data_IF_016403345427
#
_entry.id   IF_016403345427
#
_cell.length_a   1.000
_cell.length_b   1.000
_cell.length_c   1.000
_cell.angle_alpha   90.00
_cell.angle_beta   90.00
_cell.angle_gamma   90.00
#
_symmetry.space_group_name_H-M   'P 1'
#
loop_
_entity.id
_entity.type
_entity.pdbx_description
1 polymer ?
#
# COMPACT_ATOMS: atom_id res chain seq x y z
N UNK A 1 19.13 -12.34 -14.49
CA UNK A 1 17.30 -11.40 -14.20
C UNK A 1 18.05 -10.05 -13.28
N UNK A 2 18.48 -9.38 -14.60
CA UNK A 2 18.93 -7.74 -13.46
C UNK A 2 17.55 -7.45 -12.56
N UNK A 3 17.33 -6.87 -11.58
CA UNK A 3 15.83 -6.61 -10.91
C UNK A 3 15.49 -5.24 -11.59
N UNK A 4 14.23 -5.46 -12.22
CA UNK A 4 14.27 -3.73 -12.76
C UNK A 4 14.80 -2.84 -11.80
N UNK A 5 14.50 -1.30 -12.22
CA UNK A 5 15.19 -0.45 -11.28
C UNK A 5 13.62 -0.29 -10.36
N UNK A 6 13.53 0.05 -8.63
CA UNK A 6 12.20 0.75 -8.27
C UNK A 6 11.90 1.74 -8.69
N UNK A 7 10.88 1.81 -9.09
CA UNK A 7 10.35 3.26 -10.00
C UNK A 7 10.37 4.50 -9.46
N UNK A 8 10.68 5.55 -9.67
CA UNK A 8 11.06 6.94 -8.98
C UNK A 8 9.91 7.30 -8.24
N UNK A 9 9.18 8.30 -7.30
CA UNK A 9 8.67 8.59 -6.86
C UNK A 9 7.22 9.51 -7.82
N UNK A 10 7.67 9.85 -8.69
CA UNK A 10 7.44 10.89 -9.85
C UNK A 10 5.80 9.91 -10.58
N UNK A 11 6.57 8.41 -10.77
CA UNK A 11 5.88 7.28 -11.45
C UNK A 11 4.82 6.28 -9.94
N UNK A 12 5.96 6.02 -9.41
CA UNK A 12 5.50 5.08 -7.97
C UNK A 12 4.78 5.94 -6.66
N UNK A 13 3.94 7.23 -7.34
CA UNK A 13 3.20 8.14 -6.57
C UNK A 13 2.27 6.81 -5.90
N UNK A 14 0.86 7.50 -4.73
CA UNK A 14 0.21 6.57 -4.21
C UNK A 14 -1.06 6.14 -5.38
N UNK A 15 -1.47 6.43 -6.31
CA UNK A 15 -2.61 6.37 -7.38
C UNK A 15 -1.97 4.69 -7.94
N UNK A 16 -0.23 5.13 -8.24
CA UNK A 16 0.52 3.91 -8.79
C UNK A 16 0.43 2.37 -8.33
N UNK A 17 0.58 2.87 -7.01
CA UNK A 17 0.52 1.85 -5.70
C UNK A 17 -1.03 1.33 -5.75
N UNK A 18 -2.26 2.20 -5.38
CA UNK A 18 -3.46 1.56 -5.58
C UNK A 18 -4.08 1.10 -7.18
N UNK A 19 -3.17 1.46 -8.07
CA UNK A 19 -3.82 0.17 -9.28
C UNK A 19 -3.22 -0.93 -9.50
N UNK A 20 -1.30 -0.59 -9.04
CA UNK A 20 -0.66 -1.87 -8.91
C UNK A 20 -1.47 -3.12 -7.78
N UNK A 21 -2.15 -2.73 -7.33
CA UNK A 21 -2.80 -3.45 -5.83
C UNK A 21 -4.35 -3.84 -6.70
N UNK A 22 -4.84 -3.76 -7.43
CA UNK A 22 -5.98 -3.54 -8.07
C UNK A 22 -5.77 -4.31 -9.40
N UNK A 23 -4.66 -4.21 -9.99
CA UNK A 23 -4.26 -5.53 -11.21
C UNK A 23 -4.05 -6.59 -10.26
N UNK A 24 -2.91 -6.73 -9.66
CA UNK A 24 -3.00 -7.53 -8.74
C UNK A 24 -3.98 -8.64 -8.50
N UNK A 25 -4.82 -7.96 -7.33
CA UNK A 25 -5.95 -8.44 -6.92
C UNK A 25 -7.33 -9.02 -7.76
N UNK A 26 -7.35 -8.35 -8.94
CA UNK A 26 -8.28 -8.60 -10.42
C UNK A 26 -7.56 -10.18 -10.60
N UNK A 27 -6.27 -10.08 -11.08
CA UNK A 27 -5.60 -11.41 -11.72
C UNK A 27 -5.68 -12.95 -10.97
N UNK A 28 -6.17 -12.94 -9.60
CA UNK A 28 -6.24 -13.43 -8.30
C UNK A 28 -6.99 -13.69 -7.70
N UNK A 29 -8.63 -13.13 -8.13
CA UNK A 29 -9.37 -13.20 -7.23
C UNK A 29 -9.67 -12.51 -5.98
N UNK A 30 -8.92 -11.77 -5.60
CA UNK A 30 -8.85 -11.03 -4.30
C UNK A 30 -9.65 -9.96 -4.01
N UNK A 31 -10.11 -9.71 -2.82
CA UNK A 31 -11.05 -8.56 -3.18
C UNK A 31 -10.20 -6.82 -2.92
N UNK A 32 -10.21 -6.16 -3.28
CA UNK A 32 -9.54 -4.83 -2.92
C UNK A 32 -10.45 -3.80 -3.06
N UNK A 33 -10.26 -3.06 -1.98
CA UNK A 33 -10.62 -1.63 -1.87
C UNK A 33 -9.71 -0.92 -2.16
N UNK A 34 -10.30 0.71 -2.15
CA UNK A 34 -8.68 1.94 -2.27
C UNK A 34 -9.79 2.93 -1.40
N UNK A 35 -9.37 3.29 -0.23
CA UNK A 35 -10.24 4.21 0.49
C UNK A 35 -9.03 5.23 -0.11
N UNK A 36 -10.35 6.69 -0.37
CA UNK A 36 -8.94 8.13 -0.11
C UNK A 36 -9.61 9.21 0.27
N UNK A 37 -9.17 10.48 0.45
CA UNK A 37 -9.45 11.87 0.16
C UNK A 37 -10.88 11.56 1.91
N UNK A 38 -12.14 12.72 1.51
CA UNK A 38 -12.87 12.50 2.32
C UNK A 38 -13.46 11.08 2.85
N UNK A 39 -13.33 10.09 2.55
CA UNK A 39 -13.67 8.79 3.31
C UNK A 39 -12.50 8.56 4.52
N UNK A 40 -11.44 9.08 4.44
CA UNK A 40 -10.66 8.55 5.09
C UNK A 40 -10.54 9.70 6.47
N UNK A 41 -11.13 10.96 6.46
CA UNK A 41 -11.56 11.75 7.51
C UNK A 41 -12.41 11.34 7.90
N UNK A 42 -13.93 11.01 6.73
CA UNK A 42 -15.35 11.22 7.40
C UNK A 42 -15.09 9.50 8.25
N UNK A 43 -14.70 8.38 7.87
CA UNK A 43 -14.28 7.10 8.79
C UNK A 43 -13.65 6.83 10.01
N UNK A 44 -12.98 8.68 10.33
CA UNK A 44 -11.67 8.68 11.96
C UNK A 44 -10.15 8.50 11.02
N UNK A 45 -9.74 7.70 9.47
CA UNK A 45 -8.60 7.71 9.72
C UNK A 45 -7.73 8.90 9.73
N UNK A 46 -7.98 9.96 10.51
CA UNK A 46 -7.46 11.03 10.46
C UNK A 46 -5.53 11.51 10.55
N UNK A 47 -4.96 10.08 10.70
CA UNK A 47 -3.31 10.10 10.27
C UNK A 47 -3.08 9.98 9.35
N UNK A 48 -3.40 8.65 8.40
CA UNK A 48 -3.43 8.97 6.58
C UNK A 48 -3.83 9.75 5.96
N UNK A 49 -5.12 10.29 6.40
CA UNK A 49 -5.69 11.24 5.80
C UNK A 49 -4.68 12.88 5.92
N UNK A 50 -4.20 13.27 6.91
CA UNK A 50 -3.43 14.59 7.15
C UNK A 50 -2.11 14.33 6.46
N UNK A 51 -1.38 13.38 7.09
CA UNK A 51 0.07 12.92 6.39
C UNK A 51 -0.29 13.09 4.81
N UNK A 52 -1.06 12.49 4.36
CA UNK A 52 -0.87 12.38 2.77
C UNK A 52 -1.97 14.09 2.10
N UNK A 53 -2.25 14.79 2.63
CA UNK A 53 -3.07 16.28 2.19
C UNK A 53 -1.99 17.20 1.83
N UNK A 54 -0.53 16.69 2.50
CA UNK A 54 0.04 17.87 2.13
C UNK A 54 0.78 17.84 0.56
N UNK A 55 0.75 16.37 0.04
CA UNK A 55 1.04 15.72 -1.10
C UNK A 55 -0.01 16.60 -2.40
N UNK A 56 0.53 17.05 -3.38
CA UNK A 56 -0.19 16.61 -4.70
C UNK A 56 -0.84 15.39 -5.19
N UNK A 57 -0.46 14.64 -4.57
CA UNK A 57 -0.97 12.80 -5.09
C UNK A 57 -1.60 12.70 -3.71
N UNK A 58 -3.10 13.20 -3.67
CA UNK A 58 -3.62 12.27 -2.26
C UNK A 58 -3.28 11.01 -1.85
N UNK A 59 -3.27 10.62 -0.58
CA UNK A 59 -3.16 9.37 0.04
C UNK A 59 -4.02 8.74 -0.23
N UNK A 60 -4.16 7.37 -0.30
CA UNK A 60 -5.23 6.54 0.50
C UNK A 60 -4.59 5.00 1.33
N UNK A 61 -5.58 4.45 1.52
CA UNK A 61 -5.25 3.32 1.81
C UNK A 61 -5.94 2.23 1.13
N UNK A 62 -5.22 1.22 0.99
CA UNK A 62 -5.39 0.18 0.03
C UNK A 62 -5.65 -1.21 0.89
N UNK A 63 -6.63 -1.68 0.76
CA UNK A 63 -7.40 -2.92 1.69
C UNK A 63 -7.20 -4.54 0.54
N UNK A 64 -6.88 -5.17 1.04
CA UNK A 64 -6.70 -6.36 -0.47
C UNK A 64 -7.05 -7.56 0.89
N UNK A 65 -8.23 -8.52 0.86
CA UNK A 65 -8.31 -9.69 1.43
C UNK A 65 -8.41 -10.97 0.26
N UNK A 66 -8.01 -12.29 1.08
CA UNK A 66 -8.38 -13.20 0.63
C UNK A 66 -8.88 -14.15 1.70
N UNK A 67 -10.10 -14.63 1.45
CA UNK A 67 -10.80 -15.14 2.27
C UNK A 67 -11.00 -16.65 1.53
N UNK A 68 -10.32 -17.90 2.14
CA UNK A 68 -10.77 -19.24 1.88
C UNK A 68 -12.42 -19.74 1.83
N UNK A 69 -13.17 -20.23 0.94
CA UNK A 69 -14.79 -20.32 1.21
C UNK A 69 -14.90 -21.32 2.73
N UNK A 70 -15.52 -20.86 3.17
CA UNK A 70 -16.11 -21.51 4.48
C UNK A 70 -15.62 -20.63 5.81
N UNK A 71 -14.29 -19.42 5.94
CA UNK A 71 -14.06 -19.06 6.39
C UNK A 71 -14.28 -17.15 6.54
N UNK A 72 -15.10 -17.28 6.31
CA UNK A 72 -16.35 -15.91 6.50
C UNK A 72 -16.02 -15.13 7.66
N UNK A 73 -16.41 -16.08 8.78
CA UNK A 73 -16.44 -16.11 10.21
C UNK A 73 -15.40 -15.90 11.06
N UNK A 74 -14.00 -16.08 10.61
CA UNK A 74 -12.58 -16.47 10.87
C UNK A 74 -12.02 -15.01 10.95
N UNK A 75 -11.77 -14.91 12.52
CA UNK A 75 -10.67 -13.48 12.56
C UNK A 75 -9.49 -13.67 11.72
N UNK A 76 -9.38 -12.75 10.92
CA UNK A 76 -8.14 -12.62 9.66
C UNK A 76 -7.00 -12.45 10.53
N UNK A 77 -6.37 -12.89 9.96
CA UNK A 77 -4.31 -12.35 9.88
C UNK A 77 -4.10 -11.36 9.05
N UNK A 78 -3.70 -10.23 9.96
CA UNK A 78 -3.80 -8.81 9.20
C UNK A 78 -2.44 -8.00 9.09
N UNK A 79 -1.78 -7.98 7.22
CA UNK A 79 -0.64 -7.63 7.48
C UNK A 79 -0.94 -6.34 6.91
N UNK A 80 0.06 -5.30 7.92
CA UNK A 80 0.08 -3.95 7.67
C UNK A 80 1.39 -3.58 7.31
N UNK A 81 1.62 -2.28 5.86
CA UNK A 81 2.44 -2.09 5.57
C UNK A 81 2.69 -0.55 5.22
N UNK A 82 3.50 -0.30 6.09
CA UNK A 82 3.79 1.66 5.29
C UNK A 82 4.45 1.78 3.81
N UNK A 83 3.33 2.45 3.55
CA UNK A 83 3.71 2.80 1.90
C UNK A 83 3.13 4.38 1.73
N UNK A 84 4.68 5.35 2.16
CA UNK A 84 5.13 5.87 1.93
C UNK A 84 5.88 6.24 0.34
N UNK A 85 5.05 7.48 -0.25
CA UNK A 85 5.78 6.51 -1.92
C UNK A 85 6.86 7.70 -2.09
N UNK A 86 6.78 8.58 -1.06
CA UNK A 86 8.10 9.75 -0.71
C UNK A 86 8.26 9.83 0.38
N UNK A 87 9.07 10.04 1.21
CA UNK A 87 9.39 11.13 2.93
C UNK A 87 10.00 12.32 2.92
N UNK A 88 9.77 13.01 2.70
CA UNK A 88 10.55 14.74 2.79
C UNK A 88 10.52 14.85 4.12
N UNK A 89 10.19 14.21 5.14
CA UNK A 89 10.16 14.73 6.57
C UNK A 89 8.53 15.59 6.81
N UNK A 90 8.35 15.87 6.05
CA UNK A 90 6.70 17.27 5.94
C UNK A 90 7.57 18.53 6.43
N UNK A 91 7.22 19.11 7.26
CA UNK A 91 7.37 20.43 8.06
C UNK A 91 9.16 20.32 8.91
N UNK A 92 9.22 19.02 9.11
CA UNK A 92 10.42 18.28 9.64
C UNK A 92 11.11 17.87 8.43
N UNK A 93 11.42 18.39 7.53
CA UNK A 93 12.01 18.42 6.18
C UNK A 93 13.77 17.55 6.75
N UNK A 94 13.84 16.45 6.04
CA UNK A 94 15.03 15.79 5.82
C UNK A 94 16.01 16.95 5.00
N UNK A 95 17.27 17.24 6.06
CA UNK A 95 18.01 17.78 5.57
C UNK A 95 19.51 17.19 5.37
N UNK A 96 20.95 17.43 4.56
CA UNK A 96 21.93 16.69 4.79
C UNK A 96 21.80 15.76 4.03
N UNK A 97 20.90 15.59 3.15
CA UNK A 97 21.31 14.48 2.38
C UNK A 97 20.25 13.14 2.20
N UNK A 98 19.63 12.84 3.50
CA UNK A 98 19.05 12.34 3.89
C UNK A 98 17.49 11.71 3.70
N UNK A 99 16.87 12.71 2.50
CA UNK A 99 16.31 12.87 1.92
C UNK A 99 16.53 11.80 0.66
N UNK A 100 17.93 11.67 0.22
CA UNK A 100 18.05 11.07 -1.17
C UNK A 100 17.88 9.44 -0.48
N UNK A 101 16.94 8.69 -1.70
CA UNK A 101 16.55 7.20 -1.71
C UNK A 101 15.34 7.11 -0.48
N UNK A 102 14.64 7.87 -0.39
CA UNK A 102 13.48 7.71 0.63
C UNK A 102 12.17 7.41 -0.41
N UNK A 103 12.35 6.79 -1.29
CA UNK A 103 11.50 6.31 -3.06
C UNK A 103 11.59 5.38 -2.25
N UNK A 104 12.54 4.54 -1.31
CA UNK A 104 12.04 3.49 -0.46
C UNK A 104 10.91 3.03 0.68
N UNK A 105 10.94 4.15 1.11
CA UNK A 105 9.77 4.21 2.35
C UNK A 105 8.22 3.91 2.06
N UNK A 106 7.81 3.16 0.96
CA UNK A 106 6.92 2.20 0.64
C UNK A 106 7.25 0.74 0.59
N UNK A 107 8.42 0.63 0.94
CA UNK A 107 8.92 -1.01 0.82
C UNK A 107 7.79 -1.93 1.95
N UNK A 108 7.44 -1.08 3.11
CA UNK A 108 6.59 -2.48 4.01
C UNK A 108 5.02 -2.44 2.76
N UNK A 109 4.70 -1.58 2.22
CA UNK A 109 3.64 -1.98 1.52
C UNK A 109 3.46 -2.61 0.28
N UNK A 110 4.95 -2.14 -0.24
CA UNK A 110 5.08 -3.44 -1.30
C UNK A 110 5.63 -4.93 -1.04
N UNK A 111 5.81 -4.49 0.66
CA UNK A 111 6.38 -6.52 1.18
C UNK A 111 4.73 -6.96 1.08
N UNK A 112 3.83 -6.08 1.89
CA UNK A 112 2.50 -7.01 2.24
C UNK A 112 1.93 -7.12 0.85
N UNK A 113 1.99 -6.47 -0.43
CA UNK A 113 1.28 -6.35 -1.52
C UNK A 113 2.32 -8.10 -2.30
N UNK A 114 3.56 -8.18 -2.15
CA UNK A 114 4.41 -9.69 -2.81
C UNK A 114 3.89 -10.57 -1.99
N UNK A 115 3.59 -10.48 -0.16
CA UNK A 115 2.91 -11.74 0.77
C UNK A 115 1.84 -12.10 0.52
N UNK A 116 0.49 -10.91 -0.14
CA UNK A 116 -0.69 -11.15 -0.52
C UNK A 116 -0.93 -11.92 -2.25
N UNK A 117 0.13 -11.84 -3.11
CA UNK A 117 0.54 -12.67 -4.46
C UNK A 117 0.54 -13.58 -3.83
N UNK A 118 1.89 -14.09 -3.10
CA UNK A 118 2.57 -15.15 -2.50
C UNK A 118 1.02 -16.49 -2.03
N UNK A 119 0.40 -15.14 -1.07
CA UNK A 119 -0.79 -16.26 -0.46
C UNK A 119 -2.14 -16.47 -1.52
N UNK A 120 -2.06 -15.60 -2.46
CA UNK A 120 -3.03 -16.08 -3.67
C UNK A 120 -2.65 -17.27 -5.08
N UNK A 121 -1.22 -17.31 -5.09
CA UNK A 121 -0.92 -18.01 -6.37
C UNK A 121 -0.15 -19.59 -5.59
N UNK A 122 0.12 -19.38 -4.37
CA UNK A 122 1.38 -20.35 -4.17
C UNK A 122 0.74 -21.02 -2.17
N UNK A 123 1.20 -20.07 -1.84
CA UNK A 123 0.39 -20.62 -0.27
C UNK A 123 -0.64 -21.33 0.10
N UNK A 124 -1.73 -20.47 -0.55
CA UNK A 124 -3.42 -20.62 -0.49
C UNK A 124 -4.07 -21.56 0.53
N UNK A 125 -3.68 -20.74 2.00
CA UNK A 125 -3.95 -21.35 3.43
C UNK A 125 -6.06 -21.56 3.04
N UNK A 126 -6.33 -22.89 3.84
CA UNK A 126 -7.32 -23.57 3.73
C UNK A 126 -7.88 -23.85 5.49
N UNK A 127 -7.23 -23.20 6.57
CA UNK A 127 -7.46 -23.59 7.76
C UNK A 127 -7.65 -22.37 8.51
#
# INVERSE_FOLDING_TARGET
PHPRPQPPPNIANPAYMAEAAREMAAERNLKVDVLSDEYLLAAGYVGIATVGRASINSGCLIRIEYCPEGMEDTAPVVLVGKTITYDTGGLSLKISGAMAGMKVDKAGGCAVLGAMRAIADVVKPNV
#
